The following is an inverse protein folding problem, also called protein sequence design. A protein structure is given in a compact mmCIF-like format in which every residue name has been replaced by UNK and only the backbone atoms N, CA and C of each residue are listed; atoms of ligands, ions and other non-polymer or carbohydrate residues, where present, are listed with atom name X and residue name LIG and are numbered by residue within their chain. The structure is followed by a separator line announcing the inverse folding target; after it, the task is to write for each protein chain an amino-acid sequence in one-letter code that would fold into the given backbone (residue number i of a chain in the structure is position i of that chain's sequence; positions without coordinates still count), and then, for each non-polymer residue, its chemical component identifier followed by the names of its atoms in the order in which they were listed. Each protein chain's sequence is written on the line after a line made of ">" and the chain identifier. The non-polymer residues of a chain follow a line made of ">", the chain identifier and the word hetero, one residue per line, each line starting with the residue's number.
data_IF_635805278760
#
_entry.id   IF_635805278760
#
_cell.length_a   1.000
_cell.length_b   1.000
_cell.length_c   1.000
_cell.angle_alpha   90.00
_cell.angle_beta   90.00
_cell.angle_gamma   90.00
#
_symmetry.space_group_name_H-M   'P 1'
#
loop_
_entity.id
_entity.type
_entity.pdbx_description
1 polymer ?
#
# COMPACT_ATOMS: atom_id res chain seq x y z
N UNK A 1 -51.48 25.73 65.49
CA UNK A 1 -51.13 26.07 64.44
C UNK A 1 -50.38 27.53 64.27
N UNK A 2 -48.94 27.40 64.54
CA UNK A 2 -48.30 28.62 64.36
C UNK A 2 -47.76 29.00 63.25
N UNK A 3 -48.05 30.14 62.46
CA UNK A 3 -47.31 30.87 61.61
C UNK A 3 -46.30 31.54 61.97
N UNK A 4 -44.90 31.00 61.77
CA UNK A 4 -43.69 31.30 61.70
C UNK A 4 -43.89 32.62 60.80
N UNK A 5 -43.82 34.04 60.94
CA UNK A 5 -43.43 35.36 60.54
C UNK A 5 -42.17 35.09 59.90
N UNK A 6 -41.87 34.94 59.15
CA UNK A 6 -40.41 34.98 58.52
C UNK A 6 -40.04 36.51 58.27
N UNK A 7 -39.37 37.34 59.32
CA UNK A 7 -38.57 38.47 59.27
C UNK A 7 -38.00 38.54 58.20
N UNK A 8 -38.03 39.08 56.81
CA UNK A 8 -37.43 39.46 55.41
C UNK A 8 -36.16 40.29 56.53
N UNK A 9 -34.61 39.97 56.66
CA UNK A 9 -33.72 40.91 57.10
C UNK A 9 -33.74 41.85 55.61
N UNK A 10 -34.33 43.62 55.47
CA UNK A 10 -33.83 43.99 54.24
C UNK A 10 -32.49 44.10 54.20
N UNK A 11 -31.81 43.30 53.03
CA UNK A 11 -30.59 43.20 52.14
C UNK A 11 -29.81 44.89 51.97
N UNK A 12 -29.49 45.41 52.98
CA UNK A 12 -28.67 46.40 52.61
C UNK A 12 -27.54 46.07 52.45
N UNK A 13 -27.33 45.22 50.96
CA UNK A 13 -26.06 45.55 50.38
C UNK A 13 -25.16 46.28 51.41
N UNK A 14 -23.77 46.17 51.99
CA UNK A 14 -23.36 47.37 51.81
C UNK A 14 -22.64 47.21 50.51
N UNK A 15 -22.50 48.98 50.15
CA UNK A 15 -22.07 49.35 48.78
C UNK A 15 -20.85 48.89 48.37
N UNK A 16 -20.10 48.87 49.37
CA UNK A 16 -18.71 48.50 48.86
C UNK A 16 -18.74 47.04 47.96
N UNK A 17 -19.60 46.16 48.09
CA UNK A 17 -19.59 44.68 47.13
C UNK A 17 -20.14 44.83 46.50
N UNK A 18 -21.09 45.61 45.69
CA UNK A 18 -21.35 46.32 44.73
C UNK A 18 -20.31 47.07 43.53
N UNK A 19 -19.32 47.55 43.65
CA UNK A 19 -18.10 47.97 43.34
C UNK A 19 -17.25 46.79 43.15
N UNK A 20 -16.97 45.85 43.43
CA UNK A 20 -16.53 44.90 43.01
C UNK A 20 -16.73 43.92 41.67
N UNK A 21 -18.36 44.01 42.13
CA UNK A 21 -18.85 43.30 40.75
C UNK A 21 -19.14 44.14 39.43
N UNK A 22 -19.13 45.27 39.68
CA UNK A 22 -19.08 46.52 38.63
C UNK A 22 -17.67 46.27 37.93
N UNK A 23 -16.58 45.90 39.25
CA UNK A 23 -14.99 46.02 38.54
C UNK A 23 -14.78 44.42 37.86
N UNK A 24 -15.32 43.75 38.83
CA UNK A 24 -15.41 42.18 37.34
C UNK A 24 -16.07 42.37 36.08
N UNK A 25 -17.09 43.09 35.87
CA UNK A 25 -17.98 43.11 34.86
C UNK A 25 -16.99 43.85 34.03
N UNK A 26 -16.36 44.87 34.31
CA UNK A 26 -15.44 46.18 33.63
C UNK A 26 -14.04 45.36 32.93
N UNK A 27 -13.49 44.58 33.74
CA UNK A 27 -12.49 43.44 33.42
C UNK A 27 -12.93 42.23 32.88
N UNK A 28 -13.66 42.01 32.88
CA UNK A 28 -14.30 40.86 32.10
C UNK A 28 -14.44 41.24 30.61
N UNK A 29 -15.21 42.18 30.35
CA UNK A 29 -15.61 42.90 28.86
C UNK A 29 -14.39 43.23 28.42
N UNK A 30 -13.51 43.88 29.02
CA UNK A 30 -11.76 44.11 28.59
C UNK A 30 -11.19 42.79 27.68
N UNK A 31 -11.18 41.73 28.99
CA UNK A 31 -10.38 40.81 28.31
C UNK A 31 -11.39 40.08 27.42
N UNK A 32 -12.48 39.59 26.79
CA UNK A 32 -13.43 39.28 25.71
C UNK A 32 -12.99 40.41 24.55
N UNK A 33 -13.08 41.14 24.61
CA UNK A 33 -12.99 42.08 23.35
C UNK A 33 -11.54 42.12 23.30
N UNK A 34 -10.70 42.39 23.98
CA UNK A 34 -8.62 41.89 23.83
C UNK A 34 -8.89 40.63 22.97
N UNK A 35 -9.75 39.39 23.76
CA UNK A 35 -9.68 38.22 23.04
C UNK A 35 -10.27 38.38 21.40
N UNK A 36 -11.18 38.76 21.24
CA UNK A 36 -11.73 38.90 19.71
C UNK A 36 -10.86 39.64 19.27
N UNK A 37 -10.46 40.71 19.25
CA UNK A 37 -9.42 41.42 18.73
C UNK A 37 -8.16 41.00 18.17
N UNK A 38 -7.81 40.06 18.94
CA UNK A 38 -6.48 39.10 18.81
C UNK A 38 -6.69 38.04 17.78
N UNK A 39 -7.86 37.64 18.03
CA UNK A 39 -8.33 36.78 17.00
C UNK A 39 -8.61 37.33 15.68
N UNK A 40 -8.92 38.47 15.80
CA UNK A 40 -9.55 39.13 14.29
C UNK A 40 -7.97 39.49 13.64
N UNK A 41 -7.12 40.19 14.78
CA UNK A 41 -6.07 40.70 13.90
C UNK A 41 -4.87 39.64 13.29
N UNK A 42 -5.52 38.13 14.34
CA UNK A 42 -4.62 36.91 13.46
C UNK A 42 -4.85 36.50 12.55
N UNK A 43 -6.09 36.66 12.12
CA UNK A 43 -6.93 36.13 10.81
C UNK A 43 -6.79 37.06 9.41
N UNK A 44 -6.55 38.55 10.07
CA UNK A 44 -6.43 39.98 9.10
C UNK A 44 -5.12 39.25 8.73
N UNK A 45 -4.14 39.11 9.55
CA UNK A 45 -2.70 38.71 9.34
C UNK A 45 -2.37 37.63 8.31
N UNK A 46 -3.28 36.84 8.85
CA UNK A 46 -2.57 35.52 8.07
C UNK A 46 -3.64 35.61 6.73
N UNK A 47 -4.55 36.37 6.25
CA UNK A 47 -5.27 36.89 4.87
C UNK A 47 -3.92 37.63 3.78
N UNK A 48 -3.09 38.58 4.56
CA UNK A 48 -2.45 38.79 4.01
C UNK A 48 -0.79 38.21 3.83
N UNK A 49 -0.73 37.72 4.38
CA UNK A 49 0.52 36.58 4.02
C UNK A 49 0.15 35.59 3.34
N UNK A 50 -1.31 35.17 3.40
CA UNK A 50 -1.36 33.98 2.51
C UNK A 50 -1.83 34.86 1.09
N UNK A 51 -1.91 36.16 0.89
CA UNK A 51 -2.03 37.12 -0.61
C UNK A 51 -0.75 37.08 -0.84
N UNK A 52 0.50 37.59 -0.26
CA UNK A 52 1.90 37.37 -0.65
C UNK A 52 2.08 35.88 -1.20
N UNK A 53 2.06 34.87 -0.11
CA UNK A 53 2.68 33.49 -0.72
C UNK A 53 1.98 33.12 -2.33
N UNK A 54 0.58 32.97 -2.07
CA UNK A 54 0.02 33.45 -3.68
C UNK A 54 0.73 33.72 -4.44
N UNK A 55 0.85 35.00 -4.35
CA UNK A 55 1.27 36.17 -5.42
C UNK A 55 2.75 35.64 -5.92
N UNK A 56 3.24 35.46 -4.67
CA UNK A 56 5.06 35.15 -4.74
C UNK A 56 4.86 33.95 -5.70
N UNK A 57 4.36 32.87 -5.13
CA UNK A 57 4.11 31.53 -6.25
C UNK A 57 4.10 31.53 -7.33
N UNK A 58 2.70 32.41 -7.93
CA UNK A 58 2.03 32.61 -9.31
C UNK A 58 3.19 33.59 -9.89
N UNK A 59 3.67 34.43 -9.42
CA UNK A 59 5.01 35.22 -10.13
C UNK A 59 5.83 34.30 -10.49
N UNK A 60 6.23 33.80 -9.86
CA UNK A 60 7.58 32.80 -9.52
C UNK A 60 7.27 31.77 -10.75
N UNK A 61 5.96 31.23 -10.64
CA UNK A 61 5.64 30.19 -11.57
C UNK A 61 5.64 30.63 -13.19
N UNK A 62 4.84 32.02 -13.40
CA UNK A 62 5.01 32.45 -14.54
C UNK A 62 6.41 32.83 -15.31
N UNK A 63 7.22 33.17 -14.34
CA UNK A 63 8.57 34.30 -14.71
C UNK A 63 9.64 33.05 -14.85
N UNK A 64 9.52 31.84 -14.39
CA UNK A 64 10.69 30.58 -14.26
C UNK A 64 9.80 30.19 -15.59
N UNK A 65 8.39 29.82 -15.71
CA UNK A 65 7.55 29.25 -16.48
C UNK A 65 8.00 29.41 -17.79
N UNK A 66 8.05 30.72 -18.31
CA UNK A 66 8.63 31.58 -19.73
C UNK A 66 9.66 31.24 -20.12
N UNK A 67 11.05 31.00 -19.06
CA UNK A 67 12.48 30.35 -19.61
C UNK A 67 12.58 29.26 -19.64
N UNK A 68 12.70 28.62 -21.06
CA UNK A 68 12.94 27.29 -21.05
C UNK A 68 14.03 27.00 -20.67
N UNK A 69 14.49 25.98 -19.81
CA UNK A 69 15.73 24.89 -19.02
C UNK A 69 16.25 25.88 -17.53
N UNK A 70 15.41 27.45 -17.53
CA UNK A 70 15.91 28.22 -16.41
C UNK A 70 15.28 26.94 -15.05
N UNK A 71 16.43 26.78 -13.79
CA UNK A 71 15.92 26.25 -12.96
C UNK A 71 16.45 27.10 -11.74
N UNK A 72 15.51 27.28 -10.92
CA UNK A 72 15.75 28.46 -9.59
C UNK A 72 15.19 27.22 -8.25
N UNK A 73 16.05 27.42 -7.16
CA UNK A 73 15.56 26.74 -6.06
C UNK A 73 15.09 28.33 -5.19
N UNK A 74 14.00 28.31 -4.40
CA UNK A 74 12.93 29.25 -4.25
C UNK A 74 12.62 28.50 -2.86
N UNK A 75 12.91 29.37 -1.71
CA UNK A 75 12.26 29.41 -0.39
C UNK A 75 11.09 30.31 -0.24
N UNK A 76 10.07 30.16 0.47
CA UNK A 76 8.80 30.70 0.59
C UNK A 76 8.39 30.81 1.83
N UNK A 77 7.58 31.78 2.13
CA UNK A 77 7.27 32.31 3.91
C UNK A 77 5.79 31.78 3.65
N UNK A 78 5.20 30.19 4.24
CA UNK A 78 4.25 29.64 4.39
C UNK A 78 3.39 30.19 5.71
N UNK A 79 1.90 31.30 5.33
CA UNK A 79 1.26 31.70 6.59
C UNK A 79 0.40 30.83 7.39
N UNK A 80 0.12 31.14 8.23
CA UNK A 80 -0.74 30.68 8.93
C UNK A 80 -0.87 29.44 9.84
N UNK A 81 0.00 29.07 9.63
CA UNK A 81 0.99 27.79 10.58
C UNK A 81 0.48 26.58 9.97
N UNK A 82 0.92 26.41 8.16
CA UNK A 82 0.10 25.45 7.55
C UNK A 82 1.48 24.42 7.43
N UNK A 83 1.01 23.13 7.39
CA UNK A 83 1.91 22.27 7.52
C UNK A 83 2.41 21.26 6.79
N UNK A 84 1.59 21.15 5.38
CA UNK A 84 1.34 21.06 4.10
C UNK A 84 1.26 21.18 3.02
N UNK A 85 1.60 21.54 2.38
CA UNK A 85 1.25 22.26 0.38
C UNK A 85 1.10 21.15 -0.42
N UNK A 86 0.01 21.23 -1.00
CA UNK A 86 0.04 19.89 -2.07
C UNK A 86 -0.47 20.87 -3.43
N UNK A 87 0.78 20.72 -4.28
CA UNK A 87 0.45 20.88 -5.76
C UNK A 87 0.11 20.08 -6.87
N UNK A 88 -1.41 20.18 -7.89
CA UNK A 88 -1.95 19.32 -8.03
C UNK A 88 -2.40 19.85 -9.69
N UNK A 89 -1.83 19.00 -10.54
CA UNK A 89 -1.73 19.23 -12.46
C UNK A 89 -3.46 19.01 -12.69
N UNK A 90 -4.28 19.88 -12.39
CA UNK A 90 -5.68 19.98 -12.40
C UNK A 90 -5.77 19.37 -13.59
N UNK A 91 -5.42 19.66 -14.85
CA UNK A 91 -5.99 19.52 -16.18
C UNK A 91 -5.65 18.08 -16.41
N UNK A 92 -4.73 17.17 -15.36
CA UNK A 92 -4.41 15.64 -16.05
C UNK A 92 -5.90 14.89 -14.92
N UNK A 93 -5.82 14.02 -15.91
CA UNK A 93 -6.73 12.96 -14.82
C UNK A 93 -6.15 12.53 -13.44
N UNK A 94 -6.23 12.75 -11.86
CA UNK A 94 -5.58 12.41 -11.02
C UNK A 94 -6.01 11.05 -10.47
N UNK A 95 -5.05 10.56 -10.61
CA UNK A 95 -5.89 8.61 -9.52
C UNK A 95 -6.65 9.51 -8.19
N UNK A 96 -7.05 8.45 -7.77
CA UNK A 96 -8.65 8.45 -6.42
C UNK A 96 -7.63 8.61 -5.21
N UNK A 97 -6.04 8.97 -5.31
CA UNK A 97 -5.50 9.11 -4.69
C UNK A 97 -6.13 10.27 -3.15
N UNK A 98 -6.33 11.21 -4.11
CA UNK A 98 -7.06 12.44 -3.05
C UNK A 98 -8.84 11.92 -2.24
N UNK A 99 -9.31 10.33 -2.35
CA UNK A 99 -10.17 10.30 -1.72
C UNK A 99 -10.66 10.81 -0.45
N UNK A 100 -9.76 11.15 0.42
CA UNK A 100 -9.29 11.14 1.51
C UNK A 100 -10.02 13.07 2.24
N UNK A 101 -9.47 13.52 0.81
CA UNK A 101 -9.72 15.24 0.67
C UNK A 101 -11.06 15.70 -0.10
N UNK A 102 -12.18 15.33 0.29
CA UNK A 102 -13.41 15.24 -0.65
C UNK A 102 -13.47 17.03 -1.31
N UNK A 103 -12.55 17.94 -0.47
CA UNK A 103 -12.33 19.46 -1.27
C UNK A 103 -11.47 19.40 -2.21
N UNK A 104 -10.36 18.23 -2.28
CA UNK A 104 -9.57 18.78 -3.06
C UNK A 104 -10.44 17.64 -4.48
N UNK A 105 -10.71 16.81 -4.38
CA UNK A 105 -11.36 16.04 -5.29
C UNK A 105 -12.43 16.67 -6.01
N UNK A 106 -13.48 17.28 -5.18
CA UNK A 106 -14.70 18.62 -5.73
C UNK A 106 -13.95 19.51 -6.88
N UNK A 107 -12.64 19.80 -6.36
CA UNK A 107 -11.83 21.09 -7.09
C UNK A 107 -11.60 20.11 -8.41
N UNK A 108 -10.99 19.17 -8.47
CA UNK A 108 -10.43 18.52 -9.51
C UNK A 108 -11.22 18.07 -10.38
N UNK A 109 -13.15 17.34 -9.89
CA UNK A 109 -13.80 17.03 -10.52
C UNK A 109 -14.58 18.33 -11.05
N UNK A 110 -14.79 19.42 -10.52
CA UNK A 110 -15.22 20.38 -11.03
C UNK A 110 -14.64 21.10 -12.40
N UNK A 111 -13.27 21.07 -12.33
CA UNK A 111 -12.19 22.04 -12.87
C UNK A 111 -12.15 23.62 -12.30
N UNK A 112 -12.11 23.50 -11.26
CA UNK A 112 -12.24 24.99 -10.55
C UNK A 112 -11.33 25.37 -10.40
N UNK A 113 -9.82 24.81 -10.83
CA UNK A 113 -8.73 25.06 -10.96
C UNK A 113 -7.78 25.90 -10.45
N UNK A 114 -8.37 25.21 -8.65
CA UNK A 114 -6.91 25.81 -7.89
C UNK A 114 -5.79 24.67 -8.14
N UNK A 115 -5.16 24.24 -7.64
CA UNK A 115 -3.41 23.87 -8.40
C UNK A 115 -2.92 23.83 -6.85
N UNK A 116 -3.34 24.45 -5.97
CA UNK A 116 -2.28 25.00 -4.61
C UNK A 116 -3.91 24.63 -3.63
N UNK A 117 -3.28 23.61 -2.80
CA UNK A 117 -3.68 23.26 -1.27
C UNK A 117 -3.00 23.37 -0.53
N UNK A 118 -3.27 24.45 0.47
CA UNK A 118 -2.43 24.08 1.82
C UNK A 118 -3.45 23.68 2.93
N UNK A 119 -2.58 23.09 3.61
CA UNK A 119 -3.22 22.15 4.87
C UNK A 119 -2.38 22.70 6.16
N UNK A 120 -3.43 22.17 7.28
CA UNK A 120 -2.84 22.82 8.38
C UNK A 120 -3.87 21.55 9.75
N UNK A 121 -3.00 20.50 9.94
CA UNK A 121 -3.92 19.51 10.81
C UNK A 121 -4.68 18.49 10.10
N UNK A 122 -4.70 17.97 8.77
CA UNK A 122 -5.19 17.11 8.02
C UNK A 122 -6.69 18.22 7.16
N UNK A 123 -6.52 19.60 7.83
CA UNK A 123 -7.83 20.37 7.14
C UNK A 123 -7.11 21.03 6.03
N UNK A 124 -8.28 21.75 4.82
CA UNK A 124 -7.50 22.55 3.90
C UNK A 124 -7.67 23.97 4.39
N UNK A 125 -6.65 24.61 4.36
CA UNK A 125 -7.09 26.05 5.22
C UNK A 125 -7.51 26.87 4.09
N UNK A 126 -6.62 27.32 3.12
CA UNK A 126 -7.29 27.89 1.72
C UNK A 126 -6.13 26.84 0.53
N UNK A 127 -7.05 27.40 -0.49
CA UNK A 127 -6.81 26.95 -2.34
C UNK A 127 -6.51 28.13 -2.77
N UNK A 128 -5.97 27.86 -3.99
CA UNK A 128 -5.83 29.14 -4.95
C UNK A 128 -4.85 28.48 -6.28
N UNK A 129 -5.22 29.15 -7.21
CA UNK A 129 -4.58 29.34 -8.31
C UNK A 129 -3.28 29.58 -8.90
N UNK A 130 -2.23 29.07 -9.24
CA UNK A 130 -0.60 29.72 -9.23
C UNK A 130 0.13 29.93 -10.78
N UNK A 131 -1.36 29.02 -11.80
CA UNK A 131 -1.42 29.02 -13.47
C UNK A 131 -1.05 27.59 -14.31
N UNK A 132 -0.31 27.90 -15.26
CA UNK A 132 0.31 26.47 -16.02
C UNK A 132 1.33 26.13 -15.31
N UNK A 133 0.98 24.89 -14.34
CA UNK A 133 2.37 23.52 -13.74
C UNK A 133 1.96 22.28 -14.43
N UNK A 134 3.52 21.71 -14.87
CA UNK A 134 3.32 20.28 -15.26
C UNK A 134 4.12 19.35 -14.08
N UNK A 135 2.99 18.46 -13.41
CA UNK A 135 3.39 17.64 -12.75
C UNK A 135 3.32 16.45 -13.48
N UNK A 136 4.54 15.81 -13.16
CA UNK A 136 4.69 14.19 -13.50
C UNK A 136 3.48 13.45 -12.79
N UNK A 137 3.71 12.45 -13.23
CA UNK A 137 2.17 11.92 -12.78
C UNK A 137 3.24 10.61 -10.88
N UNK A 138 1.79 11.38 -10.18
CA UNK A 138 0.83 11.01 -9.89
C UNK A 138 -0.01 11.93 -10.35
N UNK A 139 1.20 13.11 -10.89
CA UNK A 139 0.21 14.66 -11.18
C UNK A 139 -0.46 15.48 -10.04
N UNK A 140 0.78 15.30 -8.58
CA UNK A 140 0.43 16.05 -7.97
C UNK A 140 1.95 16.31 -6.83
N UNK A 141 2.11 16.75 -6.31
CA UNK A 141 3.38 17.06 -5.48
C UNK A 141 2.95 17.80 -4.29
N UNK A 142 3.49 16.64 -2.90
CA UNK A 142 3.80 17.92 -1.74
C UNK A 142 4.77 17.98 -1.08
N UNK A 143 4.82 19.33 -0.07
CA UNK A 143 5.87 19.83 0.47
C UNK A 143 5.57 19.89 1.80
N UNK A 144 6.11 19.48 2.78
CA UNK A 144 6.28 19.15 4.18
C UNK A 144 6.61 20.85 4.34
N UNK A 145 6.24 21.72 5.38
CA UNK A 145 6.44 23.05 5.66
C UNK A 145 7.24 23.09 7.09
N UNK A 146 8.61 23.72 7.13
CA UNK A 146 9.57 23.32 7.88
C UNK A 146 9.80 24.82 8.12
N UNK A 147 9.61 25.07 9.47
CA UNK A 147 9.86 26.41 10.40
C UNK A 147 8.58 27.75 9.74
N UNK A 148 7.89 27.10 9.24
CA UNK A 148 7.00 27.95 8.10
C UNK A 148 7.71 28.26 6.97
N UNK A 149 8.56 27.93 6.40
CA UNK A 149 9.09 28.08 4.93
C UNK A 149 8.94 26.78 4.12
N UNK A 150 8.41 26.49 3.09
CA UNK A 150 8.61 25.83 2.08
C UNK A 150 9.96 26.02 0.98
N UNK A 151 10.72 25.30 0.60
CA UNK A 151 11.28 25.58 -0.66
C UNK A 151 11.22 24.53 -1.84
N UNK A 152 11.19 24.80 -2.90
CA UNK A 152 10.89 24.08 -4.08
C UNK A 152 11.88 24.59 -5.09
N UNK A 153 12.44 23.10 -5.95
CA UNK A 153 13.15 23.81 -7.32
C UNK A 153 12.14 24.51 -8.48
N UNK A 154 12.27 24.94 -8.43
CA UNK A 154 11.31 25.31 -9.99
C UNK A 154 11.80 25.22 -11.25
N UNK A 155 11.29 24.47 -12.65
CA UNK A 155 11.98 24.84 -13.93
C UNK A 155 11.26 24.86 -14.70
N UNK A 156 11.55 25.85 -15.74
CA UNK A 156 11.05 26.52 -16.74
C UNK A 156 10.87 25.60 -18.03
N UNK A 157 9.76 25.40 -18.28
CA UNK A 157 9.67 24.22 -20.16
C UNK A 157 9.26 25.26 -20.84
N UNK A 158 9.14 26.73 -20.80
CA UNK A 158 8.70 27.67 -22.11
C UNK A 158 7.44 27.92 -21.73
N UNK A 159 6.29 27.54 -21.15
CA UNK A 159 4.79 27.37 -21.31
C UNK A 159 4.14 27.52 -20.02
N UNK A 160 5.20 26.51 -19.08
CA UNK A 160 4.68 26.48 -17.57
C UNK A 160 5.76 26.05 -16.78
N UNK A 161 5.80 25.66 -15.91
CA UNK A 161 6.87 26.00 -14.90
C UNK A 161 6.74 23.62 -14.39
N UNK A 162 7.41 23.32 -14.14
CA UNK A 162 7.84 22.12 -13.34
C UNK A 162 8.23 22.18 -11.50
N UNK A 163 7.21 21.85 -10.93
CA UNK A 163 8.11 21.77 -9.38
C UNK A 163 8.50 20.44 -9.00
N UNK A 164 9.44 20.59 -7.92
CA UNK A 164 10.27 19.23 -7.95
C UNK A 164 10.77 19.54 -6.23
N UNK A 165 10.80 18.65 -5.75
CA UNK A 165 11.22 18.56 -4.08
C UNK A 165 12.71 19.57 -4.29
N UNK A 166 13.68 19.45 -3.02
CA UNK A 166 15.37 19.46 -3.56
C UNK A 166 15.62 18.67 -2.56
N UNK A 167 16.94 18.15 -2.74
CA UNK A 167 17.77 17.05 -2.64
C UNK A 167 18.06 17.59 -0.93
N UNK A 168 18.24 18.71 -0.75
CA UNK A 168 18.05 18.90 0.88
C UNK A 168 17.11 18.68 1.72
N UNK A 169 15.80 18.63 1.19
CA UNK A 169 14.82 18.07 1.97
C UNK A 169 14.17 16.67 2.59
N UNK A 170 15.38 15.99 1.65
CA UNK A 170 15.44 14.42 1.79
C UNK A 170 15.34 14.29 3.38
N UNK A 171 16.05 14.47 4.00
CA UNK A 171 16.53 14.51 5.31
C UNK A 171 15.36 15.31 6.20
N UNK A 172 13.94 15.62 5.25
CA UNK A 172 12.83 15.63 6.42
C UNK A 172 12.06 14.72 6.44
N UNK A 173 12.74 13.42 6.97
CA UNK A 173 11.90 12.15 6.99
C UNK A 173 9.91 12.45 7.46
N UNK A 174 9.62 13.83 7.05
CA UNK A 174 8.27 14.20 7.28
C UNK A 174 7.26 13.90 6.24
N UNK A 175 7.39 12.64 6.01
CA UNK A 175 5.74 12.15 5.55
C UNK A 175 4.70 12.69 4.79
N UNK A 176 5.35 13.53 3.76
CA UNK A 176 4.44 13.59 2.60
C UNK A 176 4.37 12.19 1.73
N UNK A 177 4.80 11.69 1.94
CA UNK A 177 3.96 9.80 1.97
C UNK A 177 2.51 9.69 2.90
N UNK A 178 1.97 9.29 1.74
CA UNK A 178 0.69 8.73 2.95
C UNK A 178 1.07 7.76 3.49
N UNK A 179 1.73 7.15 4.32
CA UNK A 179 1.84 6.56 5.60
C UNK A 179 0.38 6.55 6.31
N UNK A 180 -0.68 5.53 5.22
CA UNK A 180 -1.03 4.67 6.14
C UNK A 180 -0.07 3.36 6.00
N UNK A 181 -0.18 3.15 7.00
CA UNK A 181 0.14 1.14 6.62
C UNK A 181 -0.49 1.20 5.83
N UNK A 182 -0.41 0.76 4.33
CA UNK A 182 -1.33 0.29 3.79
C UNK A 182 -1.65 -1.11 3.43
N UNK A 183 -2.60 -1.11 4.17
CA UNK A 183 -3.38 -2.18 4.60
C UNK A 183 -4.14 -2.18 3.97
N UNK A 184 -3.72 -2.77 1.86
CA UNK A 184 -4.93 -3.01 0.87
C UNK A 184 -5.55 -3.83 1.14
N UNK A 185 -6.48 -4.09 2.46
CA UNK A 185 -7.52 -4.96 2.09
C UNK A 185 -7.79 -5.44 0.71
N UNK A 186 -7.32 -6.30 -0.01
CA UNK A 186 -7.88 -6.89 -0.86
C UNK A 186 -8.92 -7.55 -0.76
N UNK A 187 -9.95 -6.46 -1.53
CA UNK A 187 -11.42 -7.00 -1.70
C UNK A 187 -11.71 -8.47 -1.73
N UNK A 188 -12.29 -8.95 -1.83
CA UNK A 188 -13.17 -10.61 -2.28
C UNK A 188 -13.20 -10.78 -3.52
N UNK A 189 -13.56 -9.49 -4.52
CA UNK A 189 -13.86 -9.57 -5.91
C UNK A 189 -12.47 -8.78 -6.52
N UNK A 190 -11.92 -8.54 -5.83
CA UNK A 190 -10.36 -7.42 -6.82
C UNK A 190 -9.69 -9.39 -5.93
N UNK A 191 -9.51 -9.76 -5.20
CA UNK A 191 -8.34 -11.33 -5.27
C UNK A 191 -9.63 -12.28 -6.23
N UNK A 192 -10.69 -12.50 -6.24
CA UNK A 192 -11.19 -13.09 -7.48
C UNK A 192 -10.85 -13.10 -8.44
N UNK A 193 -10.67 -11.45 -8.96
CA UNK A 193 -10.10 -11.47 -10.17
C UNK A 193 -8.88 -12.06 -10.61
N UNK A 194 -7.80 -11.56 -9.68
CA UNK A 194 -6.55 -12.43 -9.52
C UNK A 194 -6.19 -13.94 -10.09
N UNK A 195 -7.55 -14.69 -9.38
CA UNK A 195 -7.46 -15.89 -9.07
C UNK A 195 -7.89 -16.69 -10.82
N UNK A 196 -8.59 -15.72 -11.23
CA UNK A 196 -9.87 -15.75 -12.62
C UNK A 196 -8.36 -15.84 -13.34
N UNK A 197 -7.06 -15.20 -13.29
CA UNK A 197 -6.14 -14.43 -14.03
C UNK A 197 -4.49 -15.65 -13.92
N UNK A 198 -4.74 -16.28 -12.84
CA UNK A 198 -3.71 -17.28 -12.86
C UNK A 198 -4.61 -18.53 -12.80
N UNK A 199 -5.89 -19.08 -13.04
CA UNK A 199 -6.61 -19.97 -13.25
C UNK A 199 -6.45 -20.08 -15.16
N UNK A 200 -6.62 -19.06 -15.08
CA UNK A 200 -6.96 -19.07 -17.04
C UNK A 200 -5.33 -19.36 -17.54
N UNK A 201 -4.21 -18.66 -16.83
CA UNK A 201 -2.75 -18.43 -17.09
C UNK A 201 -2.21 -20.50 -16.90
N UNK A 202 -2.73 -20.88 -16.01
CA UNK A 202 -2.65 -22.44 -15.62
C UNK A 202 -2.96 -23.62 -16.56
N UNK A 203 -4.39 -23.29 -17.01
CA UNK A 203 -4.83 -23.69 -18.11
C UNK A 203 -4.85 -23.12 -19.98
N UNK A 204 -3.57 -22.57 -19.76
CA UNK A 204 -3.69 -21.87 -21.23
C UNK A 204 -5.44 -21.50 -21.80
N UNK A 205 -5.73 -20.69 -21.58
CA UNK A 205 -7.22 -20.75 -21.94
C UNK A 205 -7.82 -18.71 -21.38
N UNK A 206 -8.00 -18.23 -22.50
CA UNK A 206 -8.67 -16.84 -22.66
C UNK A 206 -9.38 -16.35 -20.74
N UNK A 207 -9.05 -15.89 -20.37
CA UNK A 207 -10.11 -15.28 -18.72
C UNK A 207 -11.61 -15.58 -19.05
N UNK A 208 -12.07 -15.18 -20.28
CA UNK A 208 -13.69 -15.67 -20.48
C UNK A 208 -14.05 -16.91 -21.02
N UNK A 209 -13.43 -17.54 -20.67
CA UNK A 209 -13.75 -19.17 -20.47
C UNK A 209 -13.55 -20.00 -18.88
N UNK A 210 -13.12 -18.75 -18.34
CA UNK A 210 -13.14 -19.18 -16.35
C UNK A 210 -14.91 -18.61 -16.32
N UNK A 211 -15.49 -19.86 -16.03
CA UNK A 211 -17.06 -19.56 -15.43
C UNK A 211 -16.89 -19.17 -13.73
N UNK A 212 -17.87 -18.19 -13.91
CA UNK A 212 -18.12 -17.92 -12.24
C UNK A 212 -18.35 -19.28 -11.34
N UNK A 213 -19.15 -20.30 -12.27
CA UNK A 213 -19.19 -21.53 -11.25
C UNK A 213 -17.90 -22.09 -11.04
N UNK A 214 -17.25 -22.29 -11.98
CA UNK A 214 -15.77 -22.62 -11.67
C UNK A 214 -14.60 -21.96 -10.37
N UNK A 215 -14.81 -20.30 -10.63
CA UNK A 215 -14.14 -19.37 -9.77
C UNK A 215 -14.63 -19.25 -8.44
N UNK A 216 -16.11 -19.57 -7.91
CA UNK A 216 -16.21 -19.40 -7.12
C UNK A 216 -15.65 -20.21 -5.57
N UNK A 217 -15.68 -21.65 -5.98
CA UNK A 217 -14.93 -22.33 -4.71
C UNK A 217 -13.49 -22.10 -4.46
N UNK A 218 -12.85 -22.09 -6.18
CA UNK A 218 -11.40 -21.99 -5.78
C UNK A 218 -11.10 -20.59 -4.92
N UNK A 219 -11.68 -19.23 -5.52
CA UNK A 219 -11.54 -18.07 -4.75
C UNK A 219 -11.48 -18.30 -3.44
N UNK A 220 -12.91 -18.85 -2.88
CA UNK A 220 -13.11 -19.01 -1.42
C UNK A 220 -11.98 -19.66 -0.74
N UNK A 221 -11.27 -20.98 -1.22
CA UNK A 221 -10.14 -21.84 -1.27
C UNK A 221 -9.15 -20.80 -0.90
N UNK A 222 -8.42 -19.95 -1.72
CA UNK A 222 -7.59 -19.52 -1.75
C UNK A 222 -7.69 -17.94 -0.49
N UNK A 223 -8.41 -17.62 -0.87
CA UNK A 223 -9.03 -16.49 0.34
C UNK A 223 -9.12 -16.86 1.52
N UNK A 224 -9.56 -18.17 1.90
CA UNK A 224 -9.51 -18.35 3.50
C UNK A 224 -8.54 -19.00 3.73
N UNK A 225 -7.43 -19.35 2.74
CA UNK A 225 -5.94 -19.92 2.97
C UNK A 225 -4.97 -18.38 3.69
N UNK A 226 -5.29 -17.11 2.24
CA UNK A 226 -5.03 -15.85 2.30
C UNK A 226 -5.11 -15.21 3.72
N UNK A 227 -6.30 -15.45 4.70
CA UNK A 227 -6.55 -14.93 6.28
C UNK A 227 -5.46 -15.76 7.24
N UNK A 228 -4.83 -16.60 6.33
CA UNK A 228 -4.28 -17.19 7.89
C UNK A 228 -2.45 -16.61 7.41
N UNK A 229 -2.13 -15.95 6.30
CA UNK A 229 -1.11 -15.62 6.53
C UNK A 229 -0.47 -13.83 6.19
N UNK A 230 0.13 -13.59 6.91
CA UNK A 230 0.45 -12.09 6.97
C UNK A 230 1.46 -11.56 5.93
N UNK A 231 1.36 -10.79 5.38
CA UNK A 231 2.04 -10.64 4.13
C UNK A 231 2.44 -8.91 4.72
N UNK A 232 3.34 -8.88 4.91
CA UNK A 232 4.49 -7.52 4.82
C UNK A 232 5.10 -7.00 3.81
N UNK A 233 4.79 -5.60 3.35
CA UNK A 233 5.94 -5.35 2.14
C UNK A 233 6.55 -4.02 2.67
N UNK A 234 7.83 -4.32 2.66
CA UNK A 234 8.42 -3.06 2.50
C UNK A 234 9.37 -2.57 1.56
N UNK A 235 9.73 -1.07 1.15
CA UNK A 235 10.17 -0.74 -0.07
C UNK A 235 11.28 0.38 0.47
N UNK A 236 12.85 0.12 0.46
CA UNK A 236 13.55 0.63 0.16
C UNK A 236 14.15 1.37 -0.49
N UNK A 237 14.42 2.36 -1.07
CA UNK A 237 14.96 3.08 -1.90
C UNK A 237 16.23 3.18 -1.67
N UNK A 238 17.02 3.74 -2.18
CA UNK A 238 18.51 3.63 -2.31
C UNK A 238 19.21 4.73 -3.41
N UNK A 239 19.53 5.91 -3.38
CA UNK A 239 19.97 7.12 -3.75
C UNK A 239 21.10 6.94 -4.57
N UNK A 240 22.16 6.30 -3.80
CA UNK A 240 23.41 5.95 -4.72
C UNK A 240 23.09 5.32 -5.70
N UNK A 241 22.08 3.85 -5.71
CA UNK A 241 22.27 3.31 -6.44
C UNK A 241 20.97 3.29 -7.81
N UNK A 242 20.35 4.36 -7.33
CA UNK A 242 18.63 4.50 -8.01
C UNK A 242 17.54 3.57 -8.00
N UNK A 243 17.85 2.39 -7.22
CA UNK A 243 17.35 1.24 -7.14
C UNK A 243 16.05 1.70 -5.88
N UNK A 244 14.86 0.85 -5.83
CA UNK A 244 14.60 0.50 -4.83
C UNK A 244 14.48 -1.15 -4.77
N UNK A 245 14.71 -1.65 -3.46
CA UNK A 245 14.83 -2.76 -2.93
C UNK A 245 13.30 -3.12 -2.71
N UNK A 246 12.57 -4.13 -2.86
CA UNK A 246 11.09 -4.44 -2.20
C UNK A 246 11.18 -5.65 -1.59
N UNK A 247 11.02 -5.60 -0.37
CA UNK A 247 11.25 -7.04 0.17
C UNK A 247 9.54 -7.38 0.17
N UNK A 248 9.35 -8.30 0.29
CA UNK A 248 7.65 -9.12 1.06
C UNK A 248 8.13 -10.26 2.05
N UNK A 249 8.24 -9.67 3.25
CA UNK A 249 7.58 -11.09 4.36
C UNK A 249 6.15 -11.42 4.51
N UNK A 250 6.59 -13.11 4.69
CA UNK A 250 5.28 -13.87 4.45
C UNK A 250 5.05 -14.67 5.81
N UNK A 251 4.53 -14.61 6.57
CA UNK A 251 4.46 -14.63 7.79
C UNK A 251 2.67 -15.78 8.22
N UNK A 252 3.33 -17.02 8.00
CA UNK A 252 1.83 -17.91 8.25
C UNK A 252 1.64 -17.93 9.90
N UNK A 253 0.22 -18.11 9.88
CA UNK A 253 -0.14 -19.01 10.99
C UNK A 253 -0.28 -19.97 11.13
N UNK A 254 0.96 -21.12 11.10
CA UNK A 254 1.34 -22.53 11.33
C UNK A 254 1.58 -22.94 10.51
N UNK A 255 2.01 -24.09 10.16
CA UNK A 255 2.97 -24.78 8.61
C UNK A 255 2.57 -24.56 7.22
N UNK A 256 3.40 -24.03 6.88
CA UNK A 256 2.73 -24.05 4.94
C UNK A 256 3.36 -25.41 4.24
N UNK A 257 2.67 -25.90 3.65
CA UNK A 257 3.67 -26.82 2.51
C UNK A 257 2.92 -26.50 1.44
N UNK A 258 3.86 -26.04 0.48
CA UNK A 258 4.17 -26.05 -1.02
C UNK A 258 3.44 -24.57 -1.28
N UNK A 259 4.32 -23.57 -0.91
CA UNK A 259 3.03 -21.82 -1.00
C UNK A 259 4.00 -21.62 -2.62
N UNK A 260 3.18 -21.20 -2.47
CA UNK A 260 3.27 -20.17 -4.37
C UNK A 260 2.37 -18.68 -3.74
N UNK A 261 3.43 -17.71 -3.52
CA UNK A 261 3.07 -16.71 -3.93
C UNK A 261 3.18 -15.72 -5.27
N UNK A 262 2.30 -15.08 -5.41
CA UNK A 262 1.70 -14.40 -6.46
C UNK A 262 1.71 -12.90 -6.34
N UNK A 263 2.22 -12.24 -7.11
CA UNK A 263 2.85 -10.66 -6.97
C UNK A 263 2.53 -9.67 -8.18
N UNK A 264 0.90 -9.19 -8.50
CA UNK A 264 0.75 -8.16 -9.18
C UNK A 264 1.65 -6.89 -9.35
N UNK A 265 2.20 -7.07 -10.17
CA UNK A 265 3.40 -5.63 -10.51
C UNK A 265 2.56 -4.34 -11.68
N UNK A 266 2.55 -3.29 -10.36
CA UNK A 266 1.67 -2.38 -11.36
C UNK A 266 2.37 -2.05 -11.70
N UNK A 267 1.90 -1.01 -13.55
CA UNK A 267 2.59 -0.20 -14.51
C UNK A 267 3.39 0.51 -14.01
N UNK A 268 3.64 1.18 -13.24
CA UNK A 268 4.14 2.49 -12.69
C UNK A 268 5.41 1.63 -12.38
N UNK A 269 5.71 0.94 -11.83
CA UNK A 269 6.77 -0.42 -11.89
C UNK A 269 7.40 -1.22 -12.63
N UNK A 270 6.53 -1.83 -14.07
CA UNK A 270 6.67 -2.46 -14.63
C UNK A 270 7.94 -2.24 -15.89
N UNK A 271 8.19 -0.86 -16.14
CA UNK A 271 8.67 -0.44 -17.15
C UNK A 271 10.31 -0.02 -16.93
N UNK A 272 10.71 -0.39 -15.54
CA UNK A 272 11.88 -0.02 -14.81
C UNK A 272 12.05 -1.67 -14.52
N UNK A 273 11.27 -2.29 -13.85
CA UNK A 273 11.46 -3.73 -13.95
C UNK A 273 12.01 -4.91 -15.55
N UNK A 274 11.10 -4.50 -16.51
CA UNK A 274 11.42 -4.80 -17.66
C UNK A 274 12.89 -4.09 -18.41
N UNK A 275 13.23 -2.94 -18.05
CA UNK A 275 14.75 -2.41 -18.47
C UNK A 275 15.91 -3.19 -17.85
N UNK A 276 15.60 -3.54 -16.21
CA UNK A 276 16.11 -4.21 -15.51
C UNK A 276 16.65 -5.68 -16.19
N UNK A 277 15.18 -6.47 -16.31
CA UNK A 277 15.74 -7.92 -16.84
C UNK A 277 15.83 -8.18 -18.11
N UNK A 278 16.16 -7.24 -18.92
CA UNK A 278 16.47 -7.25 -20.84
C UNK A 278 17.97 -6.98 -20.51
N UNK A 279 18.41 -6.00 -19.17
CA UNK A 279 19.79 -5.74 -19.00
C UNK A 279 20.56 -7.04 -18.38
N UNK A 280 19.68 -7.85 -17.76
CA UNK A 280 20.07 -9.13 -17.21
C UNK A 280 19.86 -10.44 -18.00
N UNK A 281 18.91 -10.69 -19.25
CA UNK A 281 19.09 -11.76 -20.14
C UNK A 281 19.74 -11.33 -20.80
N UNK A 282 21.16 -10.45 -21.19
CA UNK A 282 21.66 -10.56 -22.00
C UNK A 282 23.62 -11.31 -21.11
N UNK A 283 23.23 -11.24 -19.63
CA UNK A 283 24.32 -11.70 -18.89
C UNK A 283 23.95 -12.81 -18.36
N UNK A 284 24.75 -14.23 -19.04
CA UNK A 284 24.06 -15.62 -17.71
C UNK A 284 24.32 -15.33 -16.09
N UNK A 285 23.71 -14.56 -15.67
CA UNK A 285 23.90 -14.39 -14.33
C UNK A 285 22.70 -13.63 -13.55
N UNK A 286 21.78 -14.47 -13.08
CA UNK A 286 20.43 -14.49 -11.76
C UNK A 286 21.32 -14.57 -10.73
N UNK A 287 21.13 -13.36 -10.19
CA UNK A 287 21.36 -13.43 -8.81
C UNK A 287 19.89 -13.40 -7.60
N UNK A 288 19.69 -14.34 -7.32
CA UNK A 288 18.71 -15.00 -5.95
C UNK A 288 19.20 -15.50 -5.05
N UNK A 289 18.70 -15.33 -3.60
CA UNK A 289 18.57 -15.49 -2.40
C UNK A 289 18.89 -16.98 -2.80
N UNK A 290 19.39 -17.78 -1.66
CA UNK A 290 19.58 -19.27 -1.85
C UNK A 290 18.57 -20.25 -2.04
N UNK A 291 17.17 -19.90 -2.60
CA UNK A 291 16.43 -21.33 -2.91
C UNK A 291 15.05 -20.32 -3.93
N UNK A 292 15.84 -19.39 -4.42
CA UNK A 292 15.05 -18.86 -5.90
C UNK A 292 15.80 -19.41 -7.15
N UNK A 293 15.54 -20.30 -7.54
CA UNK A 293 16.36 -21.70 -8.53
C UNK A 293 15.54 -20.82 -9.62
N UNK A 294 16.08 -20.38 -10.84
CA UNK A 294 15.83 -20.15 -12.03
C UNK A 294 16.93 -21.18 -12.59
N UNK A 295 16.45 -22.93 -12.89
CA UNK A 295 16.85 -23.66 -13.57
C UNK A 295 16.36 -23.64 -14.91
N UNK A 296 16.97 -23.77 -15.68
CA UNK A 296 17.46 -23.96 -17.07
C UNK A 296 17.78 -25.24 -17.32
N UNK A 297 16.58 -26.00 -17.51
CA UNK A 297 15.88 -27.13 -18.01
C UNK A 297 13.93 -27.58 -17.65
N UNK A 298 13.44 -27.17 -18.95
CA UNK A 298 12.33 -27.77 -19.06
C UNK A 298 11.27 -28.03 -17.56
N UNK A 299 10.31 -26.83 -17.91
CA UNK A 299 9.25 -26.38 -17.19
C UNK A 299 9.03 -26.20 -15.86
N UNK A 300 9.40 -24.49 -15.92
CA UNK A 300 8.83 -23.75 -15.39
C UNK A 300 9.01 -22.01 -15.97
N UNK A 301 7.67 -21.90 -15.99
CA UNK A 301 7.39 -20.82 -16.93
C UNK A 301 7.23 -19.22 -16.14
N UNK A 302 7.63 -18.44 -16.13
CA UNK A 302 7.43 -17.19 -16.54
C UNK A 302 7.18 -17.11 -18.10
N UNK A 303 5.61 -16.91 -18.55
CA UNK A 303 4.99 -16.92 -19.98
C UNK A 303 5.88 -16.03 -20.75
N UNK A 304 7.28 -16.35 -21.24
CA UNK A 304 7.90 -16.11 -22.08
C UNK A 304 8.52 -17.01 -23.70
N UNK A 305 7.51 -16.28 -24.94
CA UNK A 305 7.56 -17.82 -25.72
C UNK A 305 8.47 -17.78 -26.80
N UNK A 306 9.14 -18.43 -27.22
CA UNK A 306 10.25 -19.40 -27.97
C UNK A 306 11.34 -18.29 -28.52
N UNK A 307 10.74 -17.29 -28.92
CA UNK A 307 11.69 -16.57 -30.03
C UNK A 307 12.70 -15.31 -29.53
N UNK A 308 12.48 -15.02 -27.91
CA UNK A 308 13.52 -14.28 -27.79
C UNK A 308 13.16 -12.63 -27.85
N UNK A 309 12.00 -12.31 -27.80
CA UNK A 309 11.25 -10.79 -28.07
C UNK A 309 10.32 -10.83 -27.27
N UNK A 310 9.96 -9.77 -26.36
CA UNK A 310 9.01 -9.27 -25.95
C UNK A 310 7.85 -8.67 -26.77
N UNK A 311 6.62 -9.19 -27.21
CA UNK A 311 6.03 -8.43 -28.25
C UNK A 311 5.23 -7.94 -27.54
N UNK A 312 5.07 -6.92 -27.84
CA UNK A 312 3.15 -6.01 -27.37
C UNK A 312 2.78 -6.44 -28.14
N UNK A 313 1.72 -7.74 -26.92
CA UNK A 313 0.70 -8.89 -27.61
C UNK A 313 -0.37 -8.27 -28.98
N UNK A 314 0.89 -9.47 -29.82
CA UNK A 314 0.20 -9.88 -31.00
C UNK A 314 0.35 -11.65 -30.84
N UNK A 315 -1.12 -11.97 -30.50
CA UNK A 315 -1.38 -13.11 -30.93
C UNK A 315 -2.01 -13.37 -32.37
N UNK A 316 -1.29 -13.98 -33.08
CA UNK A 316 -1.84 -14.34 -34.95
C UNK A 316 -2.54 -15.34 -35.17
N UNK A 317 -3.57 -15.69 -34.34
CA UNK A 317 -4.69 -16.16 -35.09
C UNK A 317 -5.72 -15.97 -36.10
N UNK A 318 -5.35 -16.43 -37.41
CA UNK A 318 -6.25 -15.98 -38.27
C UNK A 318 -7.58 -14.39 -38.45
N UNK A 319 -8.12 -14.42 -36.84
CA UNK A 319 -9.17 -14.28 -36.40
C UNK A 319 -9.83 -13.62 -35.27
N UNK A 320 -8.84 -13.46 -34.69
CA UNK A 320 -8.88 -13.31 -33.12
C UNK A 320 -8.76 -11.52 -32.72
N UNK A 321 -9.74 -11.20 -31.54
CA UNK A 321 -9.92 -10.13 -30.96
C UNK A 321 -8.53 -9.77 -30.25
N UNK A 322 -7.86 -8.69 -30.10
CA UNK A 322 -6.59 -8.45 -29.07
C UNK A 322 -7.14 -8.02 -27.89
N UNK A 323 -6.88 -8.65 -26.90
CA UNK A 323 -7.30 -8.43 -25.39
C UNK A 323 -5.92 -7.51 -25.38
N UNK A 324 -5.49 -6.55 -24.74
CA UNK A 324 -4.70 -5.72 -23.78
C UNK A 324 -5.06 -6.29 -22.65
N UNK A 325 -4.02 -7.10 -22.03
CA UNK A 325 -3.81 -6.89 -20.59
C UNK A 325 -2.65 -6.15 -19.92
N UNK A 326 -3.11 -5.38 -18.72
CA UNK A 326 -2.81 -4.36 -18.63
C UNK A 326 -1.41 -4.22 -17.28
N UNK A 327 -1.50 -5.22 -16.67
CA UNK A 327 -0.61 -5.32 -15.44
C UNK A 327 0.28 -6.76 -15.51
N UNK A 328 1.35 -7.19 -15.20
CA UNK A 328 1.86 -8.56 -14.75
C UNK A 328 1.78 -9.11 -13.43
N UNK A 329 2.16 -10.04 -13.84
CA UNK A 329 1.68 -11.12 -12.32
C UNK A 329 3.33 -11.69 -12.45
N UNK A 330 4.51 -11.52 -11.05
CA UNK A 330 5.26 -12.39 -10.69
C UNK A 330 4.98 -13.65 -9.71
N UNK A 331 5.31 -14.61 -9.85
CA UNK A 331 5.29 -15.84 -9.20
C UNK A 331 6.50 -16.65 -8.26
N UNK A 332 6.46 -16.44 -7.27
CA UNK A 332 7.14 -17.00 -6.71
C UNK A 332 6.94 -18.83 -6.04
N UNK A 333 7.75 -19.15 -6.46
CA UNK A 333 7.34 -21.02 -5.84
C UNK A 333 8.35 -21.23 -5.05
N UNK A 334 7.97 -21.28 -3.19
CA UNK A 334 8.42 -22.19 -2.41
C UNK A 334 7.99 -23.54 -2.80
N UNK A 335 9.28 -24.34 -2.91
CA UNK A 335 8.87 -25.77 -3.09
C UNK A 335 10.10 -26.15 -1.84
N UNK A 336 9.71 -26.45 -0.36
CA UNK A 336 10.49 -27.45 0.43
C UNK A 336 10.62 -28.46 0.27
N UNK A 337 11.73 -28.64 0.04
CA UNK A 337 12.10 -30.35 0.19
C UNK A 337 10.93 -30.96 1.18
N UNK A 338 10.76 -32.27 1.11
CA UNK A 338 10.29 -32.72 1.99
C UNK A 338 10.79 -32.97 3.65
N UNK A 339 9.99 -31.79 4.23
CA UNK A 339 10.29 -31.83 5.65
C UNK A 339 10.89 -30.37 5.95
N UNK A 340 11.04 -29.55 4.85
CA UNK A 340 11.68 -28.11 5.13
C UNK A 340 10.63 -27.23 5.15
N UNK A 341 10.34 -26.95 6.06
CA UNK A 341 9.09 -25.94 6.90
C UNK A 341 9.55 -24.53 6.18
N UNK A 342 8.67 -23.83 6.08
CA UNK A 342 8.97 -22.47 6.20
C UNK A 342 8.74 -22.12 7.34
N UNK A 343 10.04 -21.43 7.97
CA UNK A 343 10.58 -20.80 9.59
C UNK A 343 9.74 -19.21 9.15
N UNK A 344 8.94 -19.41 10.37
CA UNK A 344 8.07 -17.89 10.28
C UNK A 344 9.36 -16.57 10.20
N UNK A 345 8.86 -16.08 8.94
CA UNK A 345 9.50 -15.15 8.56
C UNK A 345 11.00 -15.05 7.68
N UNK A 346 10.45 -15.45 6.46
CA UNK A 346 11.21 -15.56 5.48
C UNK A 346 11.19 -14.34 4.29
N UNK A 347 12.28 -13.59 4.19
CA UNK A 347 11.94 -12.65 3.39
C UNK A 347 12.40 -12.70 2.20
N UNK A 348 11.15 -12.34 1.10
CA UNK A 348 12.04 -12.56 -0.28
C UNK A 348 12.31 -11.13 -0.87
N UNK A 349 12.93 -10.65 -1.89
CA UNK A 349 13.13 -9.60 -2.36
C UNK A 349 13.35 -9.22 -3.78
N UNK A 350 13.32 -7.85 -4.72
CA UNK A 350 13.45 -8.20 -6.04
C UNK A 350 14.49 -6.51 -5.64
N UNK A 351 14.64 -5.90 -6.57
CA UNK A 351 15.12 -4.39 -6.79
C UNK A 351 14.76 -4.11 -8.36
N UNK A 352 14.27 -2.36 -8.15
CA UNK A 352 13.69 -1.98 -9.22
C UNK A 352 14.63 -1.02 -9.27
N UNK A 353 15.06 -0.99 -10.90
CA UNK A 353 15.85 0.70 -11.26
C UNK A 353 15.16 1.99 -11.04
N UNK A 354 14.51 2.01 -10.33
CA UNK A 354 13.42 3.44 -10.19
C UNK A 354 13.17 3.41 -8.48
N UNK A 355 12.74 4.66 -8.18
CA UNK A 355 12.38 5.09 -7.31
C UNK A 355 10.44 4.69 -7.48
N UNK A 356 9.93 3.93 -6.99
CA UNK A 356 8.77 3.01 -6.27
C UNK A 356 8.05 4.49 -6.04
N UNK A 357 6.86 5.30 -6.74
CA UNK A 357 6.32 6.15 -5.78
C UNK A 357 5.46 5.62 -4.71
N UNK A 358 5.47 6.76 -3.55
CA UNK A 358 4.06 6.24 -2.67
C UNK A 358 2.95 5.31 -3.33
N UNK A 359 2.45 6.15 -3.80
CA UNK A 359 1.30 5.65 -4.85
C UNK A 359 1.16 4.58 -5.26
N UNK A 360 2.35 4.00 -6.20
CA UNK A 360 2.55 3.05 -6.79
C UNK A 360 2.74 1.79 -6.08
N UNK A 361 3.77 1.96 -4.80
CA UNK A 361 3.20 1.25 -3.55
C UNK A 361 2.04 0.52 -3.26
N UNK A 362 1.31 1.41 -3.63
CA UNK A 362 -0.31 1.02 -3.29
C UNK A 362 -0.76 0.09 -3.62
N UNK A 363 -0.51 -0.28 -5.19
CA UNK A 363 -0.80 -1.00 -6.11
C UNK A 363 -0.55 -2.51 -6.46
N UNK A 364 0.90 -2.68 -5.54
CA UNK A 364 1.22 -3.83 -5.16
C UNK A 364 0.54 -4.81 -4.44
N UNK A 365 -0.08 -6.38 -5.20
CA UNK A 365 -0.94 -6.93 -4.49
C UNK A 365 -0.30 -8.44 -4.53
N UNK A 366 -0.16 -8.98 -3.75
CA UNK A 366 -0.15 -10.56 -3.82
C UNK A 366 -1.12 -11.58 -2.90
N UNK A 367 -1.54 -12.44 -3.21
CA UNK A 367 -1.48 -13.66 -2.97
C UNK A 367 -1.19 -15.22 -2.92
N UNK A 368 -1.39 -15.67 -1.88
CA UNK A 368 -0.91 -17.01 -1.48
C UNK A 368 -1.75 -18.43 -2.55
N UNK A 369 -0.94 -18.96 -2.61
CA UNK A 369 -1.89 -20.27 -2.97
C UNK A 369 -0.96 -21.42 -2.42
N UNK A 370 -1.69 -22.47 -1.30
CA UNK A 370 -0.98 -23.13 -0.72
C UNK A 370 -1.32 -23.89 0.39
N UNK A 371 -1.50 -25.40 0.55
CA UNK A 371 -2.07 -25.62 1.63
C UNK A 371 -1.58 -25.74 2.85
N UNK A 372 -2.47 -25.03 3.88
CA UNK A 372 -2.10 -24.93 5.13
C UNK A 372 -2.50 -26.41 5.57
N UNK A 373 -1.41 -27.20 6.02
CA UNK A 373 -1.72 -28.22 6.49
C UNK A 373 -1.60 -28.50 7.56
N UNK A 374 -3.10 -28.17 8.20
CA UNK A 374 -3.32 -28.13 9.80
C UNK A 374 -3.35 -29.72 10.12
N UNK A 375 -2.07 -29.98 10.44
CA UNK A 375 -2.18 -31.17 11.23
C UNK A 375 -2.77 -31.91 12.06
N UNK A 376 -4.15 -32.80 11.44
CA UNK A 376 -4.81 -33.15 12.02
C UNK A 376 -4.74 -34.17 12.26
N UNK A 377 -4.00 -34.53 13.71
CA UNK A 377 -2.97 -36.13 13.97
C UNK A 377 -4.47 -36.74 13.98
N UNK A 378 -3.98 -37.85 12.74
CA UNK A 378 -5.56 -38.55 12.62
C UNK A 378 -5.06 -39.75 12.78
N UNK A 379 -3.78 -39.85 13.61
CA UNK A 379 -3.60 -41.22 13.85
C UNK A 379 -4.34 -42.21 14.08
N UNK A 380 -4.59 -43.28 13.78
CA UNK A 380 -5.47 -44.76 13.43
C UNK A 380 -4.18 -45.52 14.71
N UNK A 381 -4.73 -45.29 16.08
CA UNK A 381 -4.37 -46.54 16.97
C UNK A 381 -4.62 -47.67 16.73
N UNK A 382 -3.44 -48.30 16.58
CA UNK A 382 -3.39 -49.68 16.52
C UNK A 382 -3.16 -50.35 17.76
N UNK A 383 -4.05 -51.11 18.21
CA UNK A 383 -3.46 -51.93 19.65
C UNK A 383 -2.57 -53.22 19.36
N UNK A 384 -1.59 -53.36 19.60
CA UNK A 384 -0.45 -54.25 19.16
C UNK A 384 -0.70 -55.62 19.47
N UNK A 385 -1.97 -55.52 20.46
CA UNK A 385 -2.52 -56.95 20.57
C UNK A 385 -3.35 -57.81 20.02
N UNK A 386 -3.79 -56.84 18.72
CA UNK A 386 -5.27 -57.59 17.79
C UNK A 386 -4.93 -56.52 16.70
N UNK A 387 -3.84 -56.70 15.46
CA UNK A 387 -3.29 -56.12 14.30
C UNK A 387 -5.08 -56.23 13.37
N UNK A 388 -5.93 -56.72 13.63
CA UNK A 388 -7.28 -56.84 12.80
C UNK A 388 -8.11 -55.90 12.73
N UNK A 389 -8.47 -55.34 13.73
CA UNK A 389 -9.67 -54.15 13.41
C UNK A 389 -9.41 -52.88 13.69
N UNK A 390 -9.08 -52.04 12.58
CA UNK A 390 -9.30 -50.35 13.24
C UNK A 390 -10.57 -50.22 14.15
N UNK A 391 -10.20 -49.91 15.27
CA UNK A 391 -11.57 -48.95 16.52
C UNK A 391 -11.17 -47.94 16.04
N UNK A 392 -11.82 -47.31 15.47
CA UNK A 392 -12.19 -45.43 15.36
C UNK A 392 -12.63 -45.23 17.17
N UNK A 393 -11.41 -44.93 17.64
CA UNK A 393 -11.88 -44.52 18.85
C UNK A 393 -11.72 -42.78 19.32
N UNK A 394 -12.40 -41.80 19.14
CA UNK A 394 -12.01 -40.52 19.52
C UNK A 394 -11.21 -39.93 20.58
N UNK A 395 -10.75 -41.21 21.61
CA UNK A 395 -9.96 -40.77 22.72
C UNK A 395 -8.62 -41.24 22.66
N UNK A 396 -7.42 -40.87 21.53
CA UNK A 396 -6.55 -41.03 21.85
C UNK A 396 -5.65 -40.37 22.38
N UNK A 397 -6.04 -39.80 22.95
CA UNK A 397 -5.48 -38.21 23.89
C UNK A 397 -4.28 -38.64 24.96
N UNK A 398 -4.09 -40.33 25.43
CA UNK A 398 -2.99 -40.55 25.96
C UNK A 398 -2.25 -42.05 25.99
N UNK A 399 -1.31 -42.00 25.34
CA UNK A 399 -1.06 -43.21 24.98
C UNK A 399 0.73 -42.55 25.29
N UNK A 400 0.84 -42.84 26.68
CA UNK A 400 2.55 -42.97 27.56
C UNK A 400 3.51 -44.20 26.59
N UNK A 401 3.98 -43.59 25.87
CA UNK A 401 5.29 -44.98 25.29
C UNK A 401 5.00 -45.63 24.04
N UNK A 402 3.87 -44.80 22.99
CA UNK A 402 3.86 -46.23 22.13
C UNK A 402 4.76 -45.31 20.65
N UNK A 403 5.40 -45.51 19.93
CA UNK A 403 5.84 -44.78 18.45
C UNK A 403 4.87 -44.94 17.52
N UNK A 404 4.77 -43.31 16.87
CA UNK A 404 3.76 -43.37 16.01
C UNK A 404 4.49 -43.38 14.93
N UNK A 405 3.92 -44.59 13.55
CA UNK A 405 4.45 -44.47 12.50
C UNK A 405 3.74 -43.28 11.73
N UNK A 406 4.17 -42.49 10.79
CA UNK A 406 3.81 -41.87 9.91
C UNK A 406 3.45 -43.01 8.90
N UNK A 407 2.24 -42.95 8.00
CA UNK A 407 1.96 -43.50 6.65
C UNK A 407 1.95 -42.44 6.01
N UNK A 408 2.41 -42.37 4.80
CA UNK A 408 1.72 -41.09 3.76
C UNK A 408 0.74 -41.77 3.06
N UNK A 409 0.00 -41.41 2.94
CA UNK A 409 -1.51 -41.98 2.14
C UNK A 409 -0.41 -41.68 0.42
N UNK A 410 -0.16 -42.60 -0.02
CA UNK A 410 -0.20 -42.86 -1.03
C UNK A 410 -1.87 -43.17 -2.19
N UNK A 411 -2.46 -41.60 -2.74
CA UNK A 411 -3.39 -41.70 -3.28
C UNK A 411 -3.17 -42.05 -4.92
N UNK A 412 -3.53 -43.23 -5.04
CA UNK A 412 -3.37 -43.84 -6.24
C UNK A 412 -3.81 -45.39 -6.42
N UNK A 413 -5.05 -45.39 -6.73
CA UNK A 413 -5.88 -47.08 -6.73
C UNK A 413 -4.83 -48.10 -7.44
N UNK A 414 -4.01 -48.39 -7.06
CA UNK A 414 -3.55 -49.94 -7.64
C UNK A 414 -1.87 -50.07 -6.46
N UNK A 415 -3.01 -51.10 -6.15
CA UNK A 415 -2.25 -52.27 -4.65
C UNK A 415 -3.20 -53.29 -5.19
N UNK A 416 -2.75 -53.82 -6.19
CA UNK A 416 -2.90 -55.22 -6.00
C UNK A 416 -1.49 -56.27 -5.59
N UNK A 417 -1.41 -56.67 -5.21
CA UNK A 417 -0.45 -58.09 -4.73
C UNK A 417 0.94 -57.79 -4.52
N UNK A 418 1.18 -57.54 -3.00
CA UNK A 418 2.26 -57.98 -2.44
C UNK A 418 2.32 -58.97 -1.44
N UNK A 419 2.31 -60.07 -1.43
CA UNK A 419 2.37 -61.18 -0.31
C UNK A 419 3.51 -61.48 -0.23
N UNK A 420 4.26 -61.35 0.67
CA UNK A 420 5.14 -62.27 1.63
C UNK A 420 6.80 -61.56 1.53
N UNK A 421 7.35 -61.25 2.62
CA UNK A 421 8.69 -61.55 3.18
C UNK A 421 8.97 -60.49 4.25
N UNK A 422 9.23 -61.02 5.41
CA UNK A 422 9.62 -60.28 6.87
C UNK A 422 11.19 -60.13 6.37
N UNK A 423 11.29 -58.25 6.05
CA UNK A 423 12.58 -57.69 6.45
C UNK A 423 12.44 -56.81 7.13
N UNK A 424 13.64 -57.28 8.04
CA UNK A 424 13.91 -56.00 9.40
C UNK A 424 14.89 -54.91 8.54
N UNK A 425 14.31 -53.52 8.19
CA UNK A 425 14.92 -52.21 8.08
C UNK A 425 15.65 -51.98 9.43
N UNK A 426 16.29 -51.70 9.31
CA UNK A 426 17.47 -50.65 10.70
C UNK A 426 17.16 -49.28 10.13
#
# INVERSE_FOLDING_TARGET
>A
MIRKIIKLKKAQIEGEQFAFIIVLVIVGLIIVFGFKMYYDFKNAGCKTELQVFSGDLKHDTRVVGLKRGDQQIKTYTVPCGVDKVYLIDAKKEISSSFAQYPLIQDNIESGMGDDVFMMRKGAIVSSFDIGEIDISWPYFECYAVHEGRLQAKIEGKGQFAIFRQTDESENSLYDCTFIDEVNVELTKKDFCEIVREIMAAKRDVPLRLISDSELGPECDKIFDEQDRVKIERTFEYDETTGETTVRVKIDPEGTLTRLKYWEKIPKCALSALNEQLSDEIGSDRFFFSNDAAIIPTARNSIYLAPDNRIVEGTFAGENDLIIKQDDPLLVWNFYGNAGQLLDAGEDIGYKIKKEILHNCKKEFQGIIEGAVDTATCSGVCYNPSNPISPTNNPDCGLCGGVSCYYYSECASNDCDTFAGLPGTCN
#
